data_IF_323627673823
#
_entry.id   IF_323627673823
#
_cell.length_a   1.000
_cell.length_b   1.000
_cell.length_c   1.000
_cell.angle_alpha   90.00
_cell.angle_beta   90.00
_cell.angle_gamma   90.00
#
_symmetry.space_group_name_H-M   'P 1'
#
loop_
_entity.id
_entity.type
_entity.pdbx_description
1 polymer ?
2 non-polymer ?
3 non-polymer ?
4 water ?
#
# COMPACT_ATOMS: atom_id res chain seq x y z
N UNK A 7 -9.33 15.18 -17.09
CA UNK A 7 -8.49 14.13 -16.51
C UNK A 7 -7.20 14.63 -15.90
N UNK A 8 -7.25 15.08 -14.64
CA UNK A 8 -6.05 15.66 -14.02
C UNK A 8 -4.97 14.62 -13.79
N UNK A 9 -3.74 14.98 -14.12
CA UNK A 9 -2.61 14.06 -14.13
C UNK A 9 -1.93 14.10 -12.75
N UNK A 10 -2.01 13.00 -12.01
CA UNK A 10 -1.55 12.94 -10.63
C UNK A 10 -0.34 12.02 -10.49
N UNK A 11 0.51 12.35 -9.51
CA UNK A 11 1.66 11.55 -9.13
C UNK A 11 1.31 10.77 -7.87
N UNK A 12 1.40 9.45 -7.91
CA UNK A 12 0.93 8.62 -6.80
C UNK A 12 2.05 7.70 -6.31
N UNK A 13 2.35 7.78 -5.02
CA UNK A 13 3.32 6.90 -4.38
C UNK A 13 2.61 5.79 -3.63
N UNK A 14 3.08 4.56 -3.80
CA UNK A 14 2.68 3.48 -2.90
C UNK A 14 3.94 2.94 -2.24
N UNK A 15 3.88 2.73 -0.92
CA UNK A 15 5.07 2.36 -0.16
C UNK A 15 4.69 1.51 1.05
N UNK A 16 5.25 0.31 1.12
CA UNK A 16 5.08 -0.56 2.28
C UNK A 16 6.15 -0.17 3.30
N UNK A 17 5.73 0.37 4.44
CA UNK A 17 6.63 0.99 5.41
C UNK A 17 7.26 0.01 6.42
N UNK A 18 6.75 -1.22 6.53
CA UNK A 18 7.27 -2.19 7.49
C UNK A 18 7.39 -1.59 8.90
N UNK A 19 6.30 -0.97 9.35
CA UNK A 19 6.27 -0.39 10.70
C UNK A 19 5.42 -1.28 11.61
N UNK A 20 6.00 -2.43 11.95
CA UNK A 20 5.34 -3.34 12.86
C UNK A 20 5.22 -2.71 14.25
N UNK A 21 4.23 -3.19 14.99
CA UNK A 21 4.00 -2.70 16.35
C UNK A 21 5.28 -2.77 17.18
N UNK A 22 5.59 -1.66 17.86
CA UNK A 22 6.81 -1.62 18.66
C UNK A 22 6.66 -2.34 20.00
N UNK A 23 5.43 -2.51 20.50
CA UNK A 23 5.25 -3.31 21.70
C UNK A 23 5.65 -4.76 21.45
N UNK A 24 5.25 -5.29 20.29
CA UNK A 24 5.61 -6.66 19.90
C UNK A 24 7.06 -6.76 19.43
N UNK A 25 7.53 -5.76 18.68
CA UNK A 25 8.84 -5.80 18.03
C UNK A 25 9.60 -4.54 18.35
N UNK A 26 10.21 -4.46 19.53
CA UNK A 26 10.84 -3.20 19.95
C UNK A 26 12.12 -2.84 19.21
N UNK A 27 12.71 -3.76 18.45
CA UNK A 27 14.04 -3.55 17.90
C UNK A 27 14.06 -3.51 16.37
N UNK A 28 13.00 -3.02 15.73
CA UNK A 28 12.99 -2.95 14.27
C UNK A 28 13.16 -1.51 13.76
N UNK A 29 13.62 -0.60 14.62
CA UNK A 29 13.93 0.77 14.20
C UNK A 29 12.74 1.56 13.72
N UNK A 30 11.53 1.27 14.24
CA UNK A 30 10.31 1.82 13.63
C UNK A 30 10.24 3.33 13.77
N UNK A 31 10.56 3.88 14.94
CA UNK A 31 10.47 5.34 15.11
C UNK A 31 11.51 6.03 14.25
N UNK A 32 12.73 5.49 14.21
CA UNK A 32 13.76 6.08 13.36
C UNK A 32 13.33 6.06 11.89
N UNK A 33 12.86 4.92 11.41
CA UNK A 33 12.54 4.78 10.00
C UNK A 33 11.32 5.62 9.63
N UNK A 34 10.31 5.68 10.51
CA UNK A 34 9.13 6.50 10.21
C UNK A 34 9.49 7.95 10.00
N UNK A 35 10.40 8.47 10.82
CA UNK A 35 10.88 9.84 10.64
C UNK A 35 11.64 9.97 9.32
N UNK A 36 12.51 9.01 9.03
CA UNK A 36 13.30 9.07 7.80
C UNK A 36 12.46 8.88 6.54
N UNK A 37 11.38 8.10 6.61
CA UNK A 37 10.51 7.93 5.44
C UNK A 37 9.89 9.25 5.04
N UNK A 38 9.39 10.03 6.02
CA UNK A 38 8.82 11.33 5.67
C UNK A 38 9.84 12.27 5.04
N UNK A 39 11.14 12.07 5.27
CA UNK A 39 12.14 12.95 4.70
C UNK A 39 12.77 12.41 3.41
N UNK A 40 12.45 11.17 3.03
CA UNK A 40 13.10 10.57 1.87
C UNK A 40 12.68 11.29 0.58
N UNK A 41 13.56 11.21 -0.42
CA UNK A 41 13.27 11.85 -1.69
C UNK A 41 11.99 11.33 -2.33
N UNK A 42 11.77 10.01 -2.28
CA UNK A 42 10.59 9.44 -2.92
C UNK A 42 9.30 9.90 -2.25
N UNK A 43 9.38 10.38 -1.00
CA UNK A 43 8.20 10.86 -0.29
C UNK A 43 7.76 12.24 -0.73
N UNK A 44 8.66 13.03 -1.32
CA UNK A 44 8.36 14.41 -1.68
C UNK A 44 7.78 14.49 -3.08
N UNK A 45 6.90 15.49 -3.27
CA UNK A 45 6.49 15.88 -4.60
C UNK A 45 5.38 15.04 -5.18
N UNK A 46 4.69 14.25 -4.37
CA UNK A 46 3.58 13.47 -4.88
C UNK A 46 2.27 14.22 -4.68
N UNK A 47 1.23 13.73 -5.36
CA UNK A 47 -0.13 14.19 -5.10
C UNK A 47 -0.85 13.31 -4.08
N UNK A 48 -0.61 12.00 -4.13
CA UNK A 48 -1.26 11.04 -3.25
C UNK A 48 -0.19 10.07 -2.78
N UNK A 49 -0.24 9.69 -1.50
CA UNK A 49 0.65 8.70 -0.91
C UNK A 49 -0.22 7.63 -0.26
N UNK A 50 0.02 6.36 -0.62
CA UNK A 50 -0.65 5.22 -0.02
C UNK A 50 0.41 4.39 0.70
N UNK A 51 0.24 4.21 2.00
CA UNK A 51 1.18 3.47 2.83
C UNK A 51 0.57 2.13 3.26
N UNK A 52 1.41 1.12 3.37
CA UNK A 52 1.03 -0.15 3.97
C UNK A 52 1.91 -0.42 5.19
N UNK A 53 1.44 -1.36 6.02
CA UNK A 53 2.14 -1.84 7.22
C UNK A 53 2.47 -0.72 8.21
N UNK A 54 1.63 0.32 8.23
CA UNK A 54 1.73 1.37 9.24
C UNK A 54 1.02 0.92 10.52
N UNK A 55 1.55 -0.16 11.11
CA UNK A 55 0.86 -0.89 12.17
C UNK A 55 1.12 -0.28 13.55
N UNK A 56 2.33 0.19 13.80
CA UNK A 56 2.63 0.80 15.09
C UNK A 56 1.92 2.13 15.20
N UNK A 57 1.01 2.24 16.18
CA UNK A 57 0.14 3.41 16.26
C UNK A 57 0.95 4.70 16.41
N UNK A 58 1.99 4.69 17.24
CA UNK A 58 2.74 5.92 17.49
C UNK A 58 3.59 6.30 16.30
N UNK A 59 4.33 5.35 15.73
CA UNK A 59 5.17 5.70 14.57
C UNK A 59 4.31 6.10 13.37
N UNK A 60 3.20 5.40 13.16
CA UNK A 60 2.28 5.80 12.09
C UNK A 60 1.72 7.20 12.36
N UNK A 61 1.30 7.48 13.59
CA UNK A 61 0.81 8.82 13.92
C UNK A 61 1.88 9.88 13.66
N UNK A 62 3.14 9.60 14.02
CA UNK A 62 4.20 10.56 13.80
C UNK A 62 4.48 10.81 12.32
N UNK A 63 4.44 9.76 11.51
CA UNK A 63 4.62 9.91 10.07
C UNK A 63 3.50 10.75 9.47
N UNK A 64 2.26 10.44 9.85
CA UNK A 64 1.12 11.21 9.35
C UNK A 64 1.22 12.67 9.74
N UNK A 65 1.68 12.95 10.98
CA UNK A 65 1.94 14.33 11.39
C UNK A 65 3.08 14.94 10.60
N UNK A 66 4.18 14.20 10.41
CA UNK A 66 5.31 14.74 9.67
C UNK A 66 4.93 15.06 8.24
N UNK A 67 3.97 14.32 7.67
CA UNK A 67 3.53 14.49 6.30
C UNK A 67 2.45 15.55 6.15
N UNK A 68 1.90 16.09 7.24
CA UNK A 68 0.67 16.88 7.14
C UNK A 68 0.87 18.18 6.38
N UNK A 69 2.07 18.76 6.43
CA UNK A 69 2.32 20.00 5.69
C UNK A 69 2.19 19.79 4.18
N UNK A 70 2.79 18.71 3.67
CA UNK A 70 2.74 18.41 2.24
C UNK A 70 1.48 17.64 1.84
N UNK A 71 0.93 16.83 2.73
CA UNK A 71 -0.26 16.01 2.45
C UNK A 71 -1.28 16.23 3.55
N UNK A 72 -2.03 17.34 3.50
CA UNK A 72 -2.87 17.70 4.66
C UNK A 72 -4.11 16.85 4.84
N UNK A 73 -4.57 16.16 3.80
CA UNK A 73 -5.84 15.46 3.86
C UNK A 73 -5.56 13.97 3.94
N UNK A 74 -5.97 13.35 5.06
CA UNK A 74 -5.52 12.00 5.34
C UNK A 74 -6.67 11.14 5.87
N UNK A 75 -6.57 9.83 5.60
CA UNK A 75 -7.47 8.87 6.24
C UNK A 75 -6.85 8.37 7.54
N UNK A 76 -7.66 7.81 8.43
CA UNK A 76 -7.09 6.97 9.50
C UNK A 76 -6.37 5.76 8.90
N UNK A 77 -5.69 5.03 9.77
CA UNK A 77 -5.18 3.72 9.38
C UNK A 77 -6.34 2.75 9.33
N UNK A 78 -6.49 2.05 8.19
CA UNK A 78 -7.61 1.14 7.99
C UNK A 78 -7.64 0.11 9.11
N UNK A 79 -8.82 -0.08 9.70
CA UNK A 79 -9.04 -1.16 10.63
C UNK A 79 -8.76 -0.86 12.09
N UNK A 80 -8.30 0.36 12.42
CA UNK A 80 -8.12 0.74 13.83
C UNK A 80 -9.45 0.83 14.55
N UNK A 81 -10.41 1.57 13.99
CA UNK A 81 -11.73 1.72 14.57
C UNK A 81 -12.68 2.25 13.51
N UNK A 82 -13.94 2.47 13.91
CA UNK A 82 -14.91 3.12 13.03
C UNK A 82 -14.78 4.63 13.01
N UNK A 83 -14.03 5.23 13.91
CA UNK A 83 -13.93 6.68 14.01
C UNK A 83 -13.17 7.28 12.83
N UNK A 84 -13.61 8.44 12.39
CA UNK A 84 -12.86 9.20 11.40
C UNK A 84 -13.07 8.76 9.96
N UNK A 85 -13.98 7.83 9.73
CA UNK A 85 -14.40 7.39 8.40
C UNK A 85 -15.84 7.83 8.13
N UNK A 86 -16.14 8.06 6.86
CA UNK A 86 -17.52 8.31 6.46
C UNK A 86 -18.36 7.04 6.45
N UNK A 87 -17.73 5.88 6.28
CA UNK A 87 -18.40 4.59 6.39
C UNK A 87 -17.35 3.52 6.63
N UNK A 88 -17.80 2.41 7.24
CA UNK A 88 -17.00 1.20 7.39
C UNK A 88 -17.84 0.04 6.87
N UNK A 89 -17.27 -0.76 5.94
CA UNK A 89 -17.93 -1.95 5.45
C UNK A 89 -17.03 -3.17 5.56
N UNK A 90 -17.52 -4.29 5.01
CA UNK A 90 -16.75 -5.53 5.04
C UNK A 90 -16.77 -6.18 6.43
N UNK A 91 -15.91 -7.21 6.58
CA UNK A 91 -15.92 -8.02 7.80
C UNK A 91 -15.08 -7.40 8.93
N UNK A 92 -15.44 -6.16 9.26
CA UNK A 92 -14.74 -5.43 10.31
C UNK A 92 -14.94 -6.13 11.66
N UNK A 93 -13.86 -6.24 12.43
CA UNK A 93 -13.90 -6.78 13.79
C UNK A 93 -13.56 -5.69 14.79
N UNK A 94 -14.40 -5.53 15.82
CA UNK A 94 -14.14 -4.53 16.85
C UNK A 94 -13.19 -5.03 17.92
N UNK A 95 -12.97 -6.33 18.01
CA UNK A 95 -12.14 -6.88 19.07
C UNK A 95 -10.71 -7.15 18.64
N UNK A 96 -10.48 -7.36 17.35
CA UNK A 96 -9.14 -7.75 16.93
C UNK A 96 -8.17 -6.58 17.14
N UNK A 97 -6.99 -6.83 17.72
CA UNK A 97 -6.09 -5.72 18.05
C UNK A 97 -5.29 -5.19 16.86
N UNK A 98 -5.09 -6.01 15.83
CA UNK A 98 -4.23 -5.61 14.71
C UNK A 98 -5.07 -4.92 13.64
N UNK A 99 -4.66 -3.70 13.26
CA UNK A 99 -5.34 -3.01 12.18
C UNK A 99 -4.75 -3.44 10.83
N UNK A 100 -5.29 -2.89 9.73
CA UNK A 100 -4.85 -3.25 8.39
C UNK A 100 -3.62 -2.51 7.89
N UNK A 101 -3.13 -1.50 8.62
CA UNK A 101 -1.88 -0.85 8.28
C UNK A 101 -1.90 0.07 7.08
N UNK A 102 -3.06 0.32 6.48
CA UNK A 102 -3.16 1.16 5.27
C UNK A 102 -3.65 2.54 5.65
N UNK A 103 -2.98 3.58 5.14
CA UNK A 103 -3.50 4.94 5.21
C UNK A 103 -3.21 5.67 3.90
N UNK A 104 -4.08 6.61 3.55
CA UNK A 104 -3.96 7.39 2.32
C UNK A 104 -3.79 8.86 2.70
N UNK A 105 -2.76 9.50 2.15
CA UNK A 105 -2.45 10.90 2.38
C UNK A 105 -2.53 11.65 1.05
N UNK A 106 -3.02 12.89 1.10
CA UNK A 106 -3.34 13.59 -0.13
C UNK A 106 -3.04 15.07 0.00
N UNK A 107 -2.39 15.61 -1.04
CA UNK A 107 -2.25 17.05 -1.20
C UNK A 107 -3.60 17.73 -1.46
N UNK A 108 -4.55 16.99 -2.04
CA UNK A 108 -5.84 17.45 -2.53
C UNK A 108 -6.97 17.10 -1.55
N UNK A 109 -7.95 18.00 -1.41
CA UNK A 109 -9.02 17.79 -0.43
C UNK A 109 -9.73 16.47 -0.62
N UNK A 110 -10.05 15.82 0.50
CA UNK A 110 -10.79 14.56 0.50
C UNK A 110 -12.28 14.89 0.60
N UNK A 111 -13.04 14.45 -0.40
CA UNK A 111 -14.48 14.66 -0.43
C UNK A 111 -15.19 13.56 0.36
N UNK A 112 -14.67 12.34 0.30
CA UNK A 112 -15.25 11.21 1.01
C UNK A 112 -14.14 10.22 1.31
N UNK A 113 -14.23 9.55 2.46
CA UNK A 113 -13.29 8.49 2.81
C UNK A 113 -14.04 7.37 3.52
N UNK A 114 -13.84 6.14 3.05
CA UNK A 114 -14.42 4.96 3.71
C UNK A 114 -13.37 3.87 3.79
N UNK A 115 -13.64 2.89 4.65
CA UNK A 115 -12.82 1.71 4.74
C UNK A 115 -13.71 0.49 4.57
N UNK A 116 -13.13 -0.57 4.02
CA UNK A 116 -13.81 -1.85 3.88
C UNK A 116 -12.81 -2.92 4.27
N UNK A 117 -13.19 -3.76 5.22
CA UNK A 117 -12.36 -4.89 5.64
C UNK A 117 -12.64 -6.07 4.71
N UNK A 118 -11.59 -6.77 4.30
CA UNK A 118 -11.73 -7.85 3.34
C UNK A 118 -12.63 -8.97 3.87
N UNK A 119 -13.48 -9.50 3.00
CA UNK A 119 -14.32 -10.64 3.36
C UNK A 119 -13.58 -11.95 3.29
N UNK A 120 -12.45 -12.00 2.56
CA UNK A 120 -11.71 -13.23 2.32
C UNK A 120 -10.24 -13.01 2.67
N UNK A 121 -9.68 -13.92 3.46
CA UNK A 121 -8.27 -13.87 3.86
C UNK A 121 -7.91 -15.17 4.55
N UNK A 122 -6.61 -15.46 4.60
CA UNK A 122 -6.12 -16.70 5.21
C UNK A 122 -4.86 -16.41 6.01
N UNK A 123 -4.47 -17.40 6.81
CA UNK A 123 -3.29 -17.25 7.64
C UNK A 123 -3.43 -16.07 8.57
N UNK A 124 -2.32 -15.34 8.74
CA UNK A 124 -2.30 -14.21 9.67
C UNK A 124 -3.22 -13.09 9.23
N UNK A 125 -3.38 -12.89 7.92
CA UNK A 125 -4.21 -11.79 7.43
C UNK A 125 -5.65 -11.89 7.90
N UNK A 126 -6.18 -13.11 8.02
CA UNK A 126 -7.58 -13.27 8.40
C UNK A 126 -7.84 -12.66 9.78
N UNK A 127 -6.92 -12.85 10.72
CA UNK A 127 -7.17 -12.48 12.10
C UNK A 127 -7.04 -10.98 12.35
N UNK A 128 -6.65 -10.21 11.34
CA UNK A 128 -6.49 -8.77 11.51
C UNK A 128 -7.46 -8.05 10.57
N UNK A 129 -7.59 -6.74 10.78
CA UNK A 129 -8.56 -5.95 10.00
C UNK A 129 -7.96 -5.45 8.69
N UNK A 130 -7.36 -6.38 7.94
CA UNK A 130 -6.83 -6.05 6.62
C UNK A 130 -7.98 -5.66 5.69
N UNK A 131 -7.74 -4.66 4.84
CA UNK A 131 -8.81 -4.17 4.00
C UNK A 131 -8.36 -3.09 3.06
N UNK A 132 -9.27 -2.22 2.63
CA UNK A 132 -8.89 -1.12 1.76
C UNK A 132 -9.57 0.16 2.18
N UNK A 133 -8.94 1.27 1.84
CA UNK A 133 -9.49 2.60 2.00
C UNK A 133 -9.96 3.11 0.65
N UNK A 134 -11.11 3.77 0.63
CA UNK A 134 -11.64 4.39 -0.57
C UNK A 134 -11.73 5.89 -0.34
N UNK A 135 -11.04 6.67 -1.17
CA UNK A 135 -11.09 8.13 -1.05
C UNK A 135 -11.52 8.74 -2.37
N UNK A 136 -12.34 9.77 -2.28
CA UNK A 136 -12.70 10.63 -3.40
C UNK A 136 -11.99 11.95 -3.17
N UNK A 137 -11.12 12.33 -4.10
CA UNK A 137 -10.40 13.59 -4.01
C UNK A 137 -10.99 14.62 -4.97
N UNK A 138 -10.94 15.88 -4.57
CA UNK A 138 -11.30 17.01 -5.43
C UNK A 138 -10.01 17.64 -5.97
N UNK A 139 -9.81 17.51 -7.29
CA UNK A 139 -8.57 17.89 -7.98
C UNK A 139 -8.95 18.56 -9.28
N UNK A 140 -8.49 19.80 -9.49
CA UNK A 140 -8.66 20.47 -10.77
C UNK A 140 -10.08 20.49 -11.30
N UNK A 141 -11.03 20.83 -10.43
CA UNK A 141 -12.42 20.94 -10.84
C UNK A 141 -13.15 19.65 -11.05
N UNK A 142 -12.58 18.51 -10.64
CA UNK A 142 -13.27 17.24 -10.81
C UNK A 142 -12.85 16.30 -9.69
N UNK A 143 -13.28 15.05 -9.80
CA UNK A 143 -13.05 14.06 -8.74
C UNK A 143 -12.12 12.97 -9.23
N UNK A 144 -11.29 12.48 -8.33
CA UNK A 144 -10.39 11.36 -8.57
C UNK A 144 -10.60 10.35 -7.45
N UNK A 145 -10.77 9.09 -7.80
CA UNK A 145 -11.06 8.04 -6.84
C UNK A 145 -9.82 7.17 -6.65
N UNK A 146 -9.48 6.90 -5.39
CA UNK A 146 -8.31 6.09 -5.07
C UNK A 146 -8.74 5.01 -4.08
N UNK A 147 -8.37 3.75 -4.38
CA UNK A 147 -8.44 2.66 -3.42
C UNK A 147 -7.01 2.34 -3.01
N UNK A 148 -6.73 2.39 -1.71
CA UNK A 148 -5.42 2.03 -1.19
C UNK A 148 -5.56 0.75 -0.40
N UNK A 149 -4.62 -0.18 -0.58
CA UNK A 149 -4.79 -1.47 0.08
C UNK A 149 -3.46 -2.18 0.25
N UNK A 150 -3.54 -3.29 0.96
CA UNK A 150 -2.45 -4.24 1.14
C UNK A 150 -3.12 -5.61 1.06
N UNK A 151 -2.93 -6.32 -0.04
CA UNK A 151 -3.66 -7.55 -0.30
C UNK A 151 -3.02 -8.75 0.43
N UNK A 152 -3.73 -9.87 0.38
CA UNK A 152 -3.35 -11.07 1.12
C UNK A 152 -1.89 -11.48 0.88
N UNK A 153 -1.15 -11.70 1.97
CA UNK A 153 0.23 -12.14 1.85
C UNK A 153 0.30 -13.65 1.65
N UNK A 154 1.44 -14.11 1.13
CA UNK A 154 1.66 -15.54 0.92
C UNK A 154 2.18 -16.14 2.24
N UNK A 155 1.23 -16.43 3.13
CA UNK A 155 1.50 -16.64 4.54
C UNK A 155 1.58 -18.12 4.91
N UNK A 156 2.36 -18.39 5.96
CA UNK A 156 2.58 -19.73 6.46
C UNK A 156 1.29 -20.43 6.84
N UNK A 157 0.31 -19.68 7.36
CA UNK A 157 -0.96 -20.22 7.80
C UNK A 157 -1.95 -20.47 6.70
N UNK A 158 -1.64 -20.09 5.47
CA UNK A 158 -2.49 -20.38 4.33
C UNK A 158 -2.16 -21.76 3.79
N UNK A 159 -3.19 -22.50 3.38
CA UNK A 159 -2.95 -23.74 2.66
C UNK A 159 -2.38 -23.45 1.28
N UNK A 160 -1.79 -24.47 0.66
CA UNK A 160 -1.25 -24.30 -0.68
C UNK A 160 -2.30 -23.75 -1.63
N UNK A 161 -1.96 -22.66 -2.33
CA UNK A 161 -2.88 -21.99 -3.23
C UNK A 161 -3.91 -21.09 -2.56
N UNK A 162 -4.07 -21.18 -1.23
CA UNK A 162 -5.13 -20.43 -0.59
C UNK A 162 -4.88 -18.92 -0.61
N UNK A 163 -3.62 -18.50 -0.45
CA UNK A 163 -3.29 -17.09 -0.47
C UNK A 163 -3.67 -16.45 -1.81
N UNK A 164 -3.28 -17.08 -2.92
CA UNK A 164 -3.63 -16.57 -4.23
C UNK A 164 -5.14 -16.58 -4.45
N UNK A 165 -5.82 -17.63 -3.98
CA UNK A 165 -7.28 -17.68 -4.10
C UNK A 165 -7.93 -16.52 -3.36
N UNK A 166 -7.44 -16.20 -2.17
CA UNK A 166 -8.04 -15.11 -1.41
C UNK A 166 -7.66 -13.75 -1.98
N UNK A 167 -6.44 -13.58 -2.50
CA UNK A 167 -6.14 -12.35 -3.23
C UNK A 167 -7.13 -12.14 -4.36
N UNK A 168 -7.43 -13.19 -5.11
CA UNK A 168 -8.38 -13.06 -6.20
C UNK A 168 -9.72 -12.54 -5.70
N UNK A 169 -10.23 -13.12 -4.61
CA UNK A 169 -11.48 -12.65 -4.03
C UNK A 169 -11.35 -11.22 -3.51
N UNK A 170 -10.19 -10.85 -2.97
CA UNK A 170 -10.01 -9.48 -2.49
C UNK A 170 -10.08 -8.48 -3.64
N UNK A 171 -9.42 -8.80 -4.75
CA UNK A 171 -9.48 -7.90 -5.91
C UNK A 171 -10.91 -7.81 -6.46
N UNK A 172 -11.64 -8.94 -6.47
CA UNK A 172 -13.02 -8.89 -6.95
C UNK A 172 -13.94 -8.16 -5.97
N UNK A 173 -13.64 -8.23 -4.67
CA UNK A 173 -14.42 -7.46 -3.71
C UNK A 173 -14.24 -5.96 -3.95
N UNK A 174 -13.01 -5.53 -4.25
CA UNK A 174 -12.75 -4.14 -4.58
C UNK A 174 -13.49 -3.76 -5.85
N UNK A 175 -13.40 -4.61 -6.87
CA UNK A 175 -14.13 -4.38 -8.12
C UNK A 175 -15.63 -4.24 -7.88
N UNK A 176 -16.20 -5.12 -7.06
CA UNK A 176 -17.63 -5.06 -6.81
C UNK A 176 -18.00 -3.79 -6.05
N UNK A 177 -17.16 -3.41 -5.07
CA UNK A 177 -17.37 -2.16 -4.35
C UNK A 177 -17.37 -0.96 -5.30
N UNK A 178 -16.39 -0.91 -6.21
CA UNK A 178 -16.30 0.26 -7.09
C UNK A 178 -17.45 0.29 -8.08
N UNK A 179 -17.87 -0.87 -8.56
CA UNK A 179 -18.99 -0.94 -9.51
C UNK A 179 -20.27 -0.42 -8.87
N UNK A 180 -20.54 -0.82 -7.63
CA UNK A 180 -21.73 -0.39 -6.91
C UNK A 180 -21.75 1.10 -6.62
N UNK A 181 -20.58 1.76 -6.63
CA UNK A 181 -20.53 3.21 -6.50
C UNK A 181 -20.99 3.93 -7.77
N UNK A 182 -21.10 3.21 -8.88
CA UNK A 182 -21.51 3.80 -10.16
C UNK A 182 -20.71 5.06 -10.48
N UNK A 183 -19.39 4.93 -10.45
CA UNK A 183 -18.51 6.08 -10.67
C UNK A 183 -18.60 6.50 -12.14
N UNK A 184 -18.80 7.79 -12.43
CA UNK A 184 -18.82 8.24 -13.83
C UNK A 184 -17.54 7.86 -14.57
N UNK A 185 -17.69 7.43 -15.83
CA UNK A 185 -16.54 6.96 -16.60
C UNK A 185 -15.52 8.07 -16.84
N UNK A 186 -15.96 9.33 -16.81
CA UNK A 186 -15.04 10.44 -17.04
C UNK A 186 -14.22 10.78 -15.79
N UNK A 187 -14.39 10.06 -14.69
CA UNK A 187 -13.62 10.27 -13.47
C UNK A 187 -12.63 9.12 -13.28
N UNK A 188 -11.39 9.47 -12.91
CA UNK A 188 -10.34 8.48 -12.73
C UNK A 188 -10.57 7.62 -11.49
N UNK A 189 -10.21 6.35 -11.60
CA UNK A 189 -10.28 5.40 -10.49
C UNK A 189 -8.97 4.61 -10.48
N UNK A 190 -8.16 4.80 -9.44
CA UNK A 190 -6.88 4.12 -9.31
C UNK A 190 -6.90 3.17 -8.11
N UNK A 191 -6.24 2.02 -8.28
CA UNK A 191 -5.97 1.09 -7.18
C UNK A 191 -4.48 1.16 -6.89
N UNK A 192 -4.12 1.46 -5.64
CA UNK A 192 -2.72 1.63 -5.27
C UNK A 192 -2.45 0.76 -4.05
N UNK A 193 -1.37 -0.01 -4.09
CA UNK A 193 -1.04 -0.77 -2.90
C UNK A 193 0.03 -1.81 -3.13
N UNK A 194 0.39 -2.45 -2.02
CA UNK A 194 1.12 -3.70 -2.02
C UNK A 194 0.11 -4.79 -2.35
N UNK A 195 0.03 -5.20 -3.62
CA UNK A 195 -0.98 -6.16 -4.02
C UNK A 195 -0.49 -7.60 -3.90
N UNK A 196 0.77 -7.82 -3.51
CA UNK A 196 1.29 -9.15 -3.20
C UNK A 196 1.15 -10.10 -4.39
N UNK A 197 1.23 -9.55 -5.59
CA UNK A 197 1.22 -10.29 -6.84
C UNK A 197 2.50 -9.95 -7.60
N UNK A 198 3.30 -10.97 -7.90
CA UNK A 198 4.55 -10.76 -8.63
C UNK A 198 4.28 -10.42 -10.10
N UNK A 199 4.77 -9.26 -10.55
CA UNK A 199 4.57 -8.84 -11.93
C UNK A 199 5.20 -9.81 -12.91
N UNK A 200 6.19 -10.57 -12.47
CA UNK A 200 6.87 -11.53 -13.33
C UNK A 200 6.17 -12.89 -13.39
N UNK A 201 5.00 -13.03 -12.76
CA UNK A 201 4.31 -14.31 -12.67
C UNK A 201 2.99 -14.28 -13.43
N UNK A 202 2.42 -15.47 -13.60
CA UNK A 202 1.12 -15.60 -14.28
C UNK A 202 0.00 -14.93 -13.48
N UNK A 203 0.14 -14.82 -12.15
CA UNK A 203 -0.90 -14.18 -11.35
C UNK A 203 -1.06 -12.69 -11.67
N UNK A 204 -0.03 -12.06 -12.26
CA UNK A 204 -0.16 -10.66 -12.68
C UNK A 204 -1.38 -10.48 -13.59
N UNK A 205 -1.50 -11.34 -14.61
CA UNK A 205 -2.62 -11.20 -15.54
C UNK A 205 -3.96 -11.49 -14.85
N UNK A 206 -4.02 -12.44 -13.92
CA UNK A 206 -5.31 -12.65 -13.25
C UNK A 206 -5.65 -11.51 -12.31
N UNK A 207 -4.63 -10.87 -11.70
CA UNK A 207 -4.90 -9.67 -10.90
C UNK A 207 -5.58 -8.59 -11.74
N UNK A 208 -5.03 -8.30 -12.93
CA UNK A 208 -5.64 -7.32 -13.82
C UNK A 208 -7.10 -7.65 -14.10
N UNK A 209 -7.39 -8.92 -14.40
CA UNK A 209 -8.75 -9.32 -14.72
C UNK A 209 -9.65 -9.26 -13.49
N UNK A 210 -9.15 -9.68 -12.33
CA UNK A 210 -9.96 -9.68 -11.11
C UNK A 210 -10.29 -8.26 -10.66
N UNK A 211 -9.33 -7.34 -10.69
CA UNK A 211 -9.57 -5.96 -10.34
C UNK A 211 -10.15 -5.10 -11.44
N UNK A 212 -10.32 -5.67 -12.64
CA UNK A 212 -10.72 -4.92 -13.84
C UNK A 212 -9.80 -3.70 -14.07
N UNK A 213 -8.49 -3.98 -14.05
CA UNK A 213 -7.45 -2.96 -14.07
C UNK A 213 -6.79 -2.90 -15.44
N UNK A 214 -6.50 -1.68 -15.90
CA UNK A 214 -5.64 -1.51 -17.06
C UNK A 214 -4.17 -1.61 -16.66
N UNK A 215 -3.35 -2.36 -17.39
CA UNK A 215 -1.92 -2.35 -17.09
C UNK A 215 -1.35 -0.96 -17.32
N UNK A 216 -0.31 -0.64 -16.57
CA UNK A 216 0.43 0.58 -16.87
C UNK A 216 0.99 0.48 -18.28
N UNK A 217 1.11 1.62 -18.95
CA UNK A 217 1.76 1.63 -20.25
C UNK A 217 3.23 1.24 -20.14
N UNK A 218 3.85 1.48 -18.99
CA UNK A 218 5.21 1.01 -18.77
C UNK A 218 5.44 0.83 -17.29
N UNK A 219 6.21 -0.19 -16.95
CA UNK A 219 6.69 -0.41 -15.60
C UNK A 219 8.21 -0.30 -15.65
N UNK A 220 8.74 0.74 -15.01
CA UNK A 220 10.10 1.20 -15.21
C UNK A 220 10.89 1.09 -13.91
N UNK A 221 12.18 1.42 -14.00
CA UNK A 221 13.02 1.42 -12.83
C UNK A 221 13.48 0.02 -12.46
N UNK A 222 13.73 -0.19 -11.17
CA UNK A 222 14.28 -1.44 -10.69
C UNK A 222 13.29 -2.58 -10.97
N UNK A 223 13.77 -3.77 -11.34
CA UNK A 223 12.84 -4.85 -11.70
C UNK A 223 12.02 -5.39 -10.53
N UNK A 224 12.45 -5.22 -9.28
CA UNK A 224 11.82 -5.92 -8.15
C UNK A 224 11.53 -4.94 -7.02
N UNK A 225 10.26 -4.65 -6.77
CA UNK A 225 9.94 -3.81 -5.62
C UNK A 225 10.06 -4.55 -4.29
N UNK A 226 10.20 -5.90 -4.30
CA UNK A 226 10.52 -6.66 -3.08
C UNK A 226 11.77 -7.50 -3.38
N UNK A 227 12.94 -6.87 -3.28
CA UNK A 227 14.21 -7.46 -3.73
C UNK A 227 14.90 -8.12 -2.54
N UNK A 228 14.67 -9.42 -2.40
CA UNK A 228 15.31 -10.22 -1.34
C UNK A 228 16.82 -10.33 -1.49
N UNK A 229 17.41 -9.81 -2.56
CA UNK A 229 18.86 -9.80 -2.69
C UNK A 229 19.48 -8.43 -2.39
N UNK A 230 18.99 -7.38 -3.06
CA UNK A 230 19.58 -6.04 -2.97
C UNK A 230 19.00 -5.17 -1.86
N UNK A 231 17.81 -5.48 -1.35
CA UNK A 231 17.23 -4.70 -0.25
C UNK A 231 17.69 -5.33 1.06
N UNK A 232 18.33 -4.53 1.93
CA UNK A 232 18.98 -5.07 3.11
C UNK A 232 17.99 -5.63 4.13
N UNK A 233 16.80 -5.04 4.25
CA UNK A 233 15.78 -5.60 5.15
C UNK A 233 15.18 -6.88 4.57
N UNK A 234 14.80 -6.85 3.28
CA UNK A 234 14.20 -8.04 2.69
C UNK A 234 15.20 -9.19 2.68
N UNK A 235 16.49 -8.90 2.44
CA UNK A 235 17.50 -9.95 2.42
C UNK A 235 17.70 -10.57 3.79
N UNK A 236 17.55 -9.78 4.86
CA UNK A 236 17.67 -10.32 6.20
C UNK A 236 16.48 -11.19 6.56
N UNK A 237 15.28 -10.79 6.16
CA UNK A 237 14.08 -11.50 6.59
C UNK A 237 13.76 -12.71 5.71
N UNK A 238 14.19 -12.70 4.45
CA UNK A 238 13.85 -13.76 3.50
C UNK A 238 15.08 -14.09 2.65
N UNK A 239 16.15 -14.58 3.28
CA UNK A 239 17.40 -14.77 2.53
C UNK A 239 17.34 -15.89 1.48
N UNK A 240 16.41 -16.84 1.57
CA UNK A 240 16.33 -17.90 0.57
C UNK A 240 15.15 -17.72 -0.38
N UNK A 241 14.45 -16.58 -0.33
CA UNK A 241 13.27 -16.49 -1.16
C UNK A 241 13.53 -15.68 -2.41
N UNK A 242 12.80 -15.93 -3.49
CA UNK A 242 13.08 -15.25 -4.75
C UNK A 242 12.71 -13.78 -4.68
N UNK A 243 13.37 -12.99 -5.51
CA UNK A 243 13.00 -11.59 -5.66
C UNK A 243 11.68 -11.50 -6.42
N UNK A 244 10.78 -10.63 -5.95
CA UNK A 244 9.52 -10.42 -6.66
C UNK A 244 9.18 -8.93 -6.68
N UNK A 245 8.04 -8.63 -7.29
CA UNK A 245 7.72 -7.28 -7.75
C UNK A 245 6.23 -7.07 -7.52
N UNK A 246 5.89 -6.42 -6.40
CA UNK A 246 4.57 -6.58 -5.78
C UNK A 246 3.70 -5.34 -5.70
N UNK A 247 4.20 -4.15 -6.05
CA UNK A 247 3.58 -2.89 -5.68
C UNK A 247 3.16 -2.11 -6.94
N UNK A 248 1.94 -1.59 -6.95
CA UNK A 248 1.31 -1.09 -8.17
C UNK A 248 0.45 0.13 -7.90
N UNK A 249 0.28 0.96 -8.94
CA UNK A 249 -0.80 1.95 -9.01
C UNK A 249 -1.40 1.83 -10.40
N UNK A 250 -2.63 1.31 -10.48
CA UNK A 250 -3.22 0.95 -11.76
C UNK A 250 -4.62 1.55 -11.88
N UNK A 251 -4.91 2.10 -13.06
CA UNK A 251 -6.22 2.66 -13.36
C UNK A 251 -7.23 1.55 -13.66
N UNK A 252 -8.50 1.93 -13.56
CA UNK A 252 -9.62 1.02 -13.79
C UNK A 252 -10.06 1.06 -15.24
N UNK A 253 -10.32 -0.12 -15.81
CA UNK A 253 -10.81 -0.18 -17.19
C UNK A 253 -12.09 0.63 -17.35
N UNK A 254 -12.21 1.31 -18.49
CA UNK A 254 -13.40 2.08 -18.79
C UNK A 254 -13.46 3.46 -18.18
N UNK A 255 -12.43 3.89 -17.46
CA UNK A 255 -12.43 5.21 -16.86
C UNK A 255 -11.33 6.05 -17.49
N UNK A 256 -11.52 7.36 -17.48
CA UNK A 256 -10.49 8.26 -17.97
C UNK A 256 -9.19 8.05 -17.20
N UNK A 257 -8.08 8.22 -17.89
CA UNK A 257 -6.76 8.08 -17.29
C UNK A 257 -5.77 8.81 -18.18
N UNK A 258 -4.63 9.25 -17.63
CA UNK A 258 -3.61 9.87 -18.48
C UNK A 258 -2.96 8.85 -19.42
N UNK A 259 -2.59 9.32 -20.60
CA UNK A 259 -1.83 8.47 -21.50
C UNK A 259 -0.41 8.29 -20.96
N UNK A 260 0.20 7.18 -21.34
CA UNK A 260 1.57 6.94 -20.93
C UNK A 260 1.72 6.80 -19.43
N UNK A 261 0.78 6.11 -18.79
CA UNK A 261 0.83 5.92 -17.35
C UNK A 261 1.96 4.96 -17.00
N UNK A 262 2.78 5.35 -16.04
CA UNK A 262 3.96 4.59 -15.64
C UNK A 262 3.90 4.23 -14.15
N UNK A 263 4.45 3.06 -13.81
CA UNK A 263 4.86 2.72 -12.45
C UNK A 263 6.37 2.60 -12.45
N UNK A 264 7.06 3.39 -11.62
CA UNK A 264 8.51 3.33 -11.52
C UNK A 264 8.90 2.80 -10.14
N UNK A 265 9.64 1.69 -10.13
CA UNK A 265 10.20 1.16 -8.89
C UNK A 265 11.49 1.90 -8.59
N UNK A 266 11.55 2.57 -7.45
CA UNK A 266 12.64 3.50 -7.16
C UNK A 266 13.51 2.88 -6.06
N UNK A 267 14.72 2.47 -6.42
CA UNK A 267 15.65 1.85 -5.47
C UNK A 267 16.47 2.94 -4.78
N UNK A 268 15.84 3.58 -3.78
CA UNK A 268 16.49 4.64 -3.01
C UNK A 268 16.92 4.08 -1.66
N UNK A 269 18.22 4.12 -1.37
CA UNK A 269 18.73 3.61 -0.11
C UNK A 269 18.79 4.72 0.94
N UNK A 270 19.06 4.32 2.17
CA UNK A 270 19.09 5.22 3.31
C UNK A 270 20.47 5.20 3.94
N UNK A 271 20.75 6.22 4.74
CA UNK A 271 21.90 6.15 5.62
C UNK A 271 21.79 4.92 6.51
N UNK A 272 22.92 4.33 6.91
CA UNK A 272 22.84 3.15 7.79
C UNK A 272 22.18 3.48 9.11
N UNK A 273 21.46 2.50 9.63
CA UNK A 273 20.88 2.55 10.96
C UNK A 273 21.05 1.17 11.57
N UNK A 274 21.23 1.13 12.88
CA UNK A 274 21.63 -0.10 13.55
C UNK A 274 20.72 -0.36 14.73
N UNK A 275 20.37 -1.63 14.90
CA UNK A 275 19.57 -2.07 16.03
C UNK A 275 20.22 -3.33 16.60
N UNK A 276 19.82 -3.68 17.81
CA UNK A 276 20.37 -4.82 18.54
C UNK A 276 19.31 -5.88 18.73
N UNK A 277 19.70 -7.14 18.52
CA UNK A 277 18.78 -8.25 18.68
C UNK A 277 19.54 -9.47 19.18
N UNK A 278 19.14 -9.99 20.34
CA UNK A 278 19.78 -11.15 20.96
C UNK A 278 21.28 -10.92 21.10
N UNK A 279 21.63 -9.78 21.67
CA UNK A 279 23.05 -9.45 21.82
C UNK A 279 23.83 -9.53 20.52
N UNK A 280 23.22 -9.10 19.41
CA UNK A 280 23.98 -8.88 18.20
C UNK A 280 23.48 -7.61 17.53
N UNK A 281 24.40 -6.92 16.84
CA UNK A 281 24.09 -5.67 16.17
C UNK A 281 23.86 -5.92 14.69
N UNK A 282 22.82 -5.27 14.15
CA UNK A 282 22.45 -5.41 12.75
C UNK A 282 22.32 -4.02 12.16
N UNK A 283 22.97 -3.80 11.01
CA UNK A 283 22.93 -2.51 10.33
C UNK A 283 22.24 -2.66 8.98
N UNK A 284 21.30 -1.77 8.69
CA UNK A 284 20.53 -1.79 7.46
C UNK A 284 20.70 -0.48 6.71
N UNK A 285 20.49 -0.53 5.40
CA UNK A 285 20.61 0.65 4.55
C UNK A 285 19.36 0.86 3.71
N UNK A 286 18.20 0.38 4.20
CA UNK A 286 16.91 0.65 3.57
C UNK A 286 15.90 0.98 4.64
N UNK A 287 14.88 1.75 4.27
CA UNK A 287 13.87 2.16 5.24
C UNK A 287 12.74 1.15 5.36
N UNK A 288 12.68 0.18 4.46
CA UNK A 288 11.72 -0.93 4.57
C UNK A 288 12.22 -2.03 3.65
N UNK A 289 11.49 -3.15 3.67
CA UNK A 289 11.84 -4.26 2.81
C UNK A 289 11.38 -4.11 1.38
N UNK A 290 10.51 -3.13 1.11
CA UNK A 290 10.04 -2.83 -0.24
C UNK A 290 10.75 -1.59 -0.79
N UNK A 291 10.74 -1.47 -2.07
CA UNK A 291 11.05 -0.19 -2.66
C UNK A 291 9.77 0.59 -2.95
N UNK A 292 9.82 1.91 -2.81
CA UNK A 292 8.66 2.73 -3.21
C UNK A 292 8.40 2.61 -4.71
N UNK A 293 7.12 2.69 -5.07
CA UNK A 293 6.70 2.73 -6.46
C UNK A 293 6.01 4.07 -6.68
N UNK A 294 6.50 4.83 -7.65
CA UNK A 294 5.94 6.13 -7.98
C UNK A 294 5.28 6.01 -9.34
N UNK A 295 4.00 6.37 -9.39
CA UNK A 295 3.20 6.26 -10.59
C UNK A 295 2.85 7.64 -11.12
N UNK A 296 2.89 7.79 -12.44
CA UNK A 296 2.47 9.05 -13.02
C UNK A 296 2.58 9.00 -14.53
N UNK A 297 2.00 10.01 -15.16
CA UNK A 297 2.08 10.11 -16.60
C UNK A 297 3.52 10.38 -17.00
N UNK A 298 4.03 9.58 -17.92
CA UNK A 298 5.36 9.78 -18.46
C UNK A 298 5.27 10.81 -19.57
#
# INVERSE_FOLDING_TARGET
SAPAAATPSLKVLTYNTFLMSTGLYPNWGQEHRAREIAAAGFFQGNDVVVLQEAFDNAAADGLKAAAADRYPYQTPVVGRSRDGWDATGGKYSATTPEDGGVTVLSKWPIVRKEQVIFNDACGADWWSNKGFAYVVLNVGGTRVHVVGTHAQSTDSGCAAGEAAADRSRQFRQIDAFLDAKNIPADEQVMLAGDLNVDSHSAEYASMLADGDLAPADSRAGHPYSFDTKENSIAAYRYPTDPREDLDYVLHRNGHARPAGWRNTVVQETSAPWTVSSWGKRYTYTDLSGHYPVIAGAN
#
